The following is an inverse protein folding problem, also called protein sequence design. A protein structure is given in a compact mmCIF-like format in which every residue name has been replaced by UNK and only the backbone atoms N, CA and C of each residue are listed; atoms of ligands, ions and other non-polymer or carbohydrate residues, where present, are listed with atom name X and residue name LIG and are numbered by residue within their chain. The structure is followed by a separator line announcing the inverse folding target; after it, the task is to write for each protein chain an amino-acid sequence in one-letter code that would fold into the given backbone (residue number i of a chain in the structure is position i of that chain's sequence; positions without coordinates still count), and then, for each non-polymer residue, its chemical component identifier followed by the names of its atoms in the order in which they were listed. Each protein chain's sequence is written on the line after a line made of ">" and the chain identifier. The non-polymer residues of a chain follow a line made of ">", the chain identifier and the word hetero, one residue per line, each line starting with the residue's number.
data_IF_984043351504
#
_entry.id   IF_984043351504
#
_cell.length_a   1.000
_cell.length_b   1.000
_cell.length_c   1.000
_cell.angle_alpha   90.00
_cell.angle_beta   90.00
_cell.angle_gamma   90.00
#
_symmetry.space_group_name_H-M   'P 1'
#
loop_
_entity.id
_entity.type
_entity.pdbx_description
1 polymer ?
#
# COMPACT_ATOMS: atom_id res chain seq x y z
N UNK A 1 -12.59 6.03 -20.82
CA UNK A 1 -11.56 5.40 -20.83
C UNK A 1 -10.01 6.07 -20.38
N UNK A 2 -10.19 7.49 -21.63
CA UNK A 2 -9.06 8.11 -22.01
C UNK A 2 -8.91 8.75 -20.66
N UNK A 3 -9.99 9.25 -19.66
CA UNK A 3 -9.71 9.49 -18.44
C UNK A 3 -8.68 8.87 -17.46
N UNK A 4 -8.99 7.50 -17.84
CA UNK A 4 -7.97 6.98 -16.67
C UNK A 4 -6.46 6.50 -17.18
N UNK A 5 -6.64 6.50 -18.75
CA UNK A 5 -5.01 6.71 -19.19
C UNK A 5 -4.22 7.95 -19.42
N UNK A 6 -5.07 8.82 -19.53
CA UNK A 6 -4.48 10.13 -19.68
C UNK A 6 -3.84 11.22 -18.80
N UNK A 7 -2.33 11.00 -19.38
CA UNK A 7 -1.07 11.78 -18.46
C UNK A 7 -0.49 11.01 -17.10
N UNK A 8 -0.90 9.25 -17.46
CA UNK A 8 -0.65 8.43 -16.58
C UNK A 8 0.53 8.08 -17.04
N UNK A 9 1.95 8.10 -15.83
CA UNK A 9 3.29 8.03 -16.50
C UNK A 9 3.59 6.08 -16.12
N UNK A 10 3.05 5.87 -16.71
CA UNK A 10 3.27 4.00 -16.48
C UNK A 10 4.29 3.42 -16.13
N UNK A 11 5.67 3.86 -16.54
CA UNK A 11 6.97 3.61 -15.99
C UNK A 11 7.06 3.90 -14.54
N UNK A 12 6.18 4.99 -13.98
CA UNK A 12 5.78 5.24 -12.93
C UNK A 12 5.28 4.63 -11.92
N UNK A 13 4.49 4.13 -12.30
CA UNK A 13 3.22 2.82 -12.30
C UNK A 13 3.44 1.40 -11.80
N UNK A 14 4.66 1.40 -12.66
CA UNK A 14 5.12 0.18 -12.59
C UNK A 14 6.07 -0.30 -11.50
N UNK A 15 7.11 0.99 -11.46
CA UNK A 15 8.27 0.89 -10.79
C UNK A 15 7.84 0.53 -9.19
N UNK A 16 6.82 1.64 -9.18
CA UNK A 16 6.54 2.21 -7.88
C UNK A 16 5.92 0.90 -7.78
N UNK A 17 4.69 0.25 -7.78
CA UNK A 17 4.31 -0.99 -7.32
C UNK A 17 5.17 -2.52 -7.08
N UNK A 18 6.35 -2.51 -8.34
CA UNK A 18 7.24 -3.30 -7.75
C UNK A 18 7.81 -3.07 -6.51
N UNK A 19 8.66 -1.82 -6.11
CA UNK A 19 9.50 -0.90 -4.85
C UNK A 19 8.25 -1.45 -4.01
N UNK A 20 6.75 -0.63 -4.05
CA UNK A 20 5.92 -0.92 -2.70
C UNK A 20 5.75 -2.83 -2.46
N UNK A 21 5.78 -3.46 -3.78
CA UNK A 21 5.68 -4.92 -3.11
C UNK A 21 6.74 -5.76 -2.42
N UNK A 22 7.89 -5.07 -2.71
CA UNK A 22 8.89 -5.36 -2.49
C UNK A 22 8.92 -5.02 -0.62
N UNK A 23 8.54 -3.58 -0.56
CA UNK A 23 8.63 -2.82 0.59
C UNK A 23 7.89 -4.12 1.73
N UNK A 24 6.80 -4.51 1.19
CA UNK A 24 5.34 -5.37 1.94
C UNK A 24 6.08 -6.27 2.09
N UNK A 25 7.43 -6.86 1.96
CA UNK A 25 8.01 -8.07 2.30
C UNK A 25 8.82 -7.83 3.33
N UNK A 26 9.97 -6.70 3.19
CA UNK A 26 10.18 -5.91 4.31
C UNK A 26 9.76 -5.44 6.09
N UNK A 27 8.54 -4.87 5.28
CA UNK A 27 7.68 -4.29 6.33
C UNK A 27 7.08 -5.41 7.18
N UNK A 28 6.00 -6.16 6.70
CA UNK A 28 5.65 -7.23 7.57
C UNK A 28 6.86 -8.42 7.58
N UNK A 29 8.01 -8.25 7.79
CA UNK A 29 9.12 -9.43 7.92
C UNK A 29 9.23 -8.97 10.03
N UNK A 30 10.15 -10.34 10.32
CA UNK A 30 11.06 -9.96 11.71
C UNK A 30 11.36 -9.13 11.90
N UNK A 31 12.31 -8.57 10.70
CA UNK A 31 12.93 -7.73 11.01
C UNK A 31 12.87 -5.86 11.32
N UNK A 32 11.29 -5.69 10.79
CA UNK A 32 10.94 -4.54 11.18
C UNK A 32 9.82 -4.84 12.04
N UNK A 33 8.17 -5.33 11.49
CA UNK A 33 7.00 -4.89 12.29
C UNK A 33 6.65 -6.28 12.84
N UNK A 34 7.00 -7.50 11.59
CA UNK A 34 6.61 -8.81 11.84
C UNK A 34 5.95 -9.23 12.57
N UNK A 35 6.75 -8.99 13.98
CA UNK A 35 6.39 -10.17 15.01
C UNK A 35 5.38 -9.65 15.66
N UNK A 36 5.40 -8.58 15.91
CA UNK A 36 4.24 -8.27 17.08
C UNK A 36 3.15 -7.42 15.78
N UNK A 37 3.14 -7.29 14.59
CA UNK A 37 2.10 -7.65 13.95
C UNK A 37 0.91 -9.10 13.98
N UNK A 38 2.11 -10.18 13.64
CA UNK A 38 1.60 -11.34 13.70
C UNK A 38 0.55 -11.38 14.89
N UNK A 39 1.52 -11.43 16.11
CA UNK A 39 0.79 -11.41 17.44
C UNK A 39 -0.74 -10.75 17.47
N UNK A 40 -0.34 -9.71 16.88
CA UNK A 40 -1.93 -8.84 17.25
C UNK A 40 -2.85 -9.29 16.00
N UNK A 41 -2.77 -9.94 15.12
CA UNK A 41 -3.62 -10.32 14.06
C UNK A 41 -3.74 -12.40 14.56
N UNK A 42 -3.24 -12.99 15.35
CA UNK A 42 -3.30 -13.99 15.79
C UNK A 42 -2.96 -15.11 14.95
N UNK A 43 -1.72 -14.86 14.12
CA UNK A 43 -0.87 -16.00 13.07
C UNK A 43 0.25 -16.44 14.44
N UNK A 44 0.48 -17.61 13.71
CA UNK A 44 1.82 -18.41 13.84
C UNK A 44 3.24 -17.70 13.66
N UNK A 45 4.46 -18.22 14.23
CA UNK A 45 5.40 -17.91 13.41
C UNK A 45 5.81 -18.58 11.79
N UNK A 46 4.86 -19.72 11.36
CA UNK A 46 4.88 -20.71 10.89
C UNK A 46 4.14 -20.59 9.64
N UNK A 47 3.20 -18.78 9.23
CA UNK A 47 2.23 -18.97 8.98
C UNK A 47 2.23 -18.40 7.60
N UNK A 48 2.61 -18.77 6.50
CA UNK A 48 2.63 -18.62 5.14
C UNK A 48 1.35 -17.93 4.40
N UNK A 49 1.71 -16.73 3.90
CA UNK A 49 0.58 -16.23 2.87
C UNK A 49 0.15 -17.00 1.77
N UNK A 50 -1.28 -17.11 2.22
CA UNK A 50 -1.62 -18.05 0.65
C UNK A 50 -1.40 -16.98 -0.50
N UNK A 51 -0.91 -17.91 -1.62
CA UNK A 51 -0.87 -17.36 -3.08
C UNK A 51 -2.72 -16.40 -3.32
N UNK A 52 -3.31 -16.65 -2.99
CA UNK A 52 -4.29 -16.08 -3.31
C UNK A 52 -4.25 -14.23 -2.39
N UNK A 53 -3.65 -14.46 -1.48
CA UNK A 53 -3.50 -13.17 -0.63
C UNK A 53 -2.90 -12.07 -1.21
N UNK A 54 -1.62 -13.27 -1.41
CA UNK A 54 -0.16 -12.28 -2.23
C UNK A 54 -0.27 -11.59 -3.71
N UNK A 55 -1.44 -12.58 -4.55
CA UNK A 55 -2.27 -12.11 -5.74
C UNK A 55 -2.98 -11.21 -5.51
N UNK A 56 -3.94 -10.74 -4.67
CA UNK A 56 -4.62 -10.12 -4.23
C UNK A 56 -3.86 -8.49 -3.96
N UNK A 57 -2.71 -8.71 -3.23
CA UNK A 57 -2.13 -7.72 -2.60
C UNK A 57 -1.27 -7.06 -3.96
N UNK A 58 -0.77 -7.91 -4.91
CA UNK A 58 -0.36 -7.12 -5.74
C UNK A 58 -1.03 -6.22 -6.97
N UNK A 59 -2.54 -6.98 -7.24
CA UNK A 59 -3.21 -6.01 -8.30
C UNK A 59 -3.73 -5.11 -6.95
N UNK A 60 -3.76 -5.31 -5.95
CA UNK A 60 -4.33 -3.95 -5.12
C UNK A 60 -3.22 -3.19 -5.17
N UNK A 61 -1.95 -3.35 -4.83
CA UNK A 61 -0.87 -2.33 -4.90
C UNK A 61 -0.98 -1.82 -6.48
N UNK A 62 -1.22 -2.01 -7.53
CA UNK A 62 -0.67 -2.08 -9.07
C UNK A 62 -1.79 -0.88 -9.13
N UNK A 63 -3.61 -1.47 -8.41
CA UNK A 63 -4.21 -0.61 -8.66
C UNK A 63 -4.49 1.14 -8.00
N UNK A 64 -3.56 0.62 -6.46
CA UNK A 64 -3.64 1.92 -5.59
C UNK A 64 -2.41 2.59 -6.71
N UNK A 65 -1.33 2.71 -7.40
CA UNK A 65 -0.04 3.07 -8.03
C UNK A 65 -0.81 3.78 -9.74
N UNK A 66 -1.79 2.85 -9.66
CA UNK A 66 -2.44 3.49 -10.94
C UNK A 66 -3.43 5.19 -9.97
N UNK A 67 -4.25 4.67 -9.45
CA UNK A 67 -4.94 5.75 -8.60
C UNK A 67 -3.98 7.18 -8.17
N UNK A 68 -2.92 6.97 -7.29
CA UNK A 68 -1.76 7.59 -7.41
C UNK A 68 -1.40 8.46 -8.79
N UNK A 69 -0.94 7.88 -9.40
CA UNK A 69 -0.21 8.47 -10.88
C UNK A 69 -1.52 9.21 -11.47
N UNK A 70 -2.87 9.42 -11.86
CA UNK A 70 -3.73 9.98 -11.65
C UNK A 70 -4.06 11.12 -11.50
N UNK A 71 -3.85 10.92 -9.75
CA UNK A 71 -4.01 11.68 -8.37
C UNK A 71 -3.04 13.30 -8.82
N UNK A 72 -1.83 12.28 -8.98
CA UNK A 72 -0.48 13.20 -8.76
C UNK A 72 -0.59 14.56 -9.88
N UNK A 73 -1.50 13.57 -11.11
CA UNK A 73 -1.41 14.89 -12.46
C UNK A 73 -2.41 16.00 -12.33
N UNK A 74 -3.01 15.95 -10.95
CA UNK A 74 -4.44 16.18 -10.90
C UNK A 74 -3.77 17.52 -9.39
N UNK A 75 -3.91 16.79 -8.50
CA UNK A 75 -3.88 18.08 -7.52
C UNK A 75 -2.97 16.71 -6.39
N UNK A 76 -1.90 16.99 -5.37
CA UNK A 76 -1.50 16.52 -4.19
C UNK A 76 -2.16 16.45 -3.28
N UNK A 77 -3.56 16.99 -2.87
CA UNK A 77 -4.19 17.37 -2.56
C UNK A 77 -4.78 15.69 -2.46
N UNK A 78 -5.55 15.85 -3.93
CA UNK A 78 -5.91 14.46 -3.87
C UNK A 78 -5.80 13.09 -3.09
N UNK A 79 -3.91 13.22 -3.76
CA UNK A 79 -3.36 11.67 -2.93
C UNK A 79 -3.02 11.81 -1.59
N UNK A 80 -3.16 13.07 -0.92
CA UNK A 80 -3.17 12.87 0.64
C UNK A 80 -4.85 12.47 0.87
N UNK A 81 -5.79 12.68 0.34
CA UNK A 81 -7.22 12.18 0.65
C UNK A 81 -7.76 10.89 0.51
N UNK A 82 -6.88 10.34 -0.64
CA UNK A 82 -6.82 9.24 -1.31
C UNK A 82 -6.32 8.60 -0.08
N UNK A 83 -4.88 8.99 0.25
CA UNK A 83 -4.11 7.61 1.16
C UNK A 83 -5.14 7.58 2.85
N UNK A 84 -6.00 8.77 3.33
CA UNK A 84 -6.63 9.27 4.45
C UNK A 84 -7.77 8.38 4.21
N UNK A 85 -8.17 7.91 3.59
CA UNK A 85 -9.55 7.47 3.09
C UNK A 85 -9.25 5.93 3.08
N UNK A 86 -8.40 5.39 2.43
CA UNK A 86 -7.47 3.69 2.61
C UNK A 86 -6.93 3.64 4.27
N UNK A 87 -6.31 4.87 4.50
CA UNK A 87 -5.75 4.38 5.96
C UNK A 87 -6.54 3.84 6.43
N UNK A 88 -8.14 4.84 6.81
CA UNK A 88 -8.88 4.55 7.64
C UNK A 88 -9.66 3.61 7.28
N UNK A 89 -10.19 3.25 6.58
CA UNK A 89 -10.74 1.98 5.96
C UNK A 89 -9.72 0.72 6.14
N UNK A 90 -8.51 0.67 6.06
CA UNK A 90 -7.50 -0.13 6.68
C UNK A 90 -7.85 -0.98 8.39
N UNK A 91 -7.45 0.65 8.69
CA UNK A 91 -7.86 0.70 10.30
C UNK A 91 -8.66 0.28 10.47
N UNK A 92 -10.25 0.47 10.27
CA UNK A 92 -11.26 0.12 10.97
C UNK A 92 -11.44 -1.44 10.56
N UNK A 93 -10.76 -2.00 9.31
CA UNK A 93 -11.12 -3.35 8.83
C UNK A 93 -10.22 -4.22 9.77
N UNK A 94 -8.73 -3.67 10.13
CA UNK A 94 -8.62 -4.38 11.41
C UNK A 94 -8.87 -4.64 12.85
N UNK A 95 -9.58 -3.56 13.01
CA UNK A 95 -9.78 -3.54 14.14
C UNK A 95 -11.52 -4.46 14.38
N UNK A 96 -12.31 -4.20 13.23
CA UNK A 96 -13.39 -5.09 13.46
C UNK A 96 -13.22 -6.18 13.30
N UNK A 97 -11.73 -7.08 12.94
CA UNK A 97 -11.28 -8.42 12.71
C UNK A 97 -10.40 -8.33 14.36
N UNK A 98 -10.99 -7.66 15.14
CA UNK A 98 -10.13 -7.80 16.58
C UNK A 98 -8.86 -7.67 16.45
N UNK A 99 -8.19 -7.12 15.65
CA UNK A 99 -6.48 -7.25 15.29
C UNK A 99 -6.27 -6.49 16.82
N UNK A 100 -4.94 -6.37 17.30
CA UNK A 100 -4.46 -4.92 18.38
C UNK A 100 -4.23 -3.50 16.95
N UNK A 101 -4.19 -2.54 18.21
CA UNK A 101 -3.99 -1.10 17.47
C UNK A 101 -2.79 -1.41 17.05
N UNK A 102 -1.38 -1.82 17.47
CA UNK A 102 -0.51 -1.65 16.99
C UNK A 102 -0.48 -2.39 15.81
N UNK A 103 -1.07 -4.05 15.70
CA UNK A 103 -1.03 -4.23 14.46
C UNK A 103 -1.89 -3.83 12.97
N UNK A 104 -2.86 -2.94 13.89
CA UNK A 104 -3.71 -2.25 12.90
C UNK A 104 -2.91 -1.43 12.42
N UNK A 105 -2.06 -0.38 13.29
CA UNK A 105 -1.37 0.79 12.71
C UNK A 105 -0.25 0.53 11.69
N UNK A 106 0.29 -1.05 11.67
CA UNK A 106 1.13 -1.23 11.02
C UNK A 106 0.97 -1.84 9.64
N UNK A 107 -0.13 -1.70 9.89
CA UNK A 107 -0.91 -1.86 8.52
C UNK A 107 -1.13 -0.82 7.53
N UNK A 108 -1.94 0.23 8.34
CA UNK A 108 -2.42 1.20 8.10
C UNK A 108 -0.89 2.62 7.39
N UNK A 109 -0.22 2.30 8.78
CA UNK A 109 1.32 3.02 8.31
C UNK A 109 2.02 2.47 6.95
N UNK A 110 1.93 0.87 6.38
CA UNK A 110 1.94 0.76 5.17
C UNK A 110 1.59 1.48 3.68
N UNK A 111 0.28 1.73 4.02
CA UNK A 111 -0.48 2.25 3.04
C UNK A 111 0.38 3.69 2.59
N UNK A 112 0.52 4.29 3.83
CA UNK A 112 1.21 6.15 4.13
C UNK A 112 2.38 5.56 3.13
N UNK A 113 3.39 4.72 3.32
CA UNK A 113 4.35 4.49 3.03
C UNK A 113 4.30 4.35 1.52
N UNK A 114 3.72 3.18 1.25
CA UNK A 114 3.28 3.45 -0.14
C UNK A 114 2.92 4.44 -1.09
N UNK A 115 1.66 5.22 -0.40
CA UNK A 115 1.41 6.12 -1.27
C UNK A 115 2.61 7.18 -1.16
N UNK A 116 3.69 7.52 -0.10
CA UNK A 116 4.71 8.24 -0.62
C UNK A 116 5.33 7.89 -1.74
N UNK A 117 5.81 6.69 -1.49
CA UNK A 117 6.73 5.76 -2.61
C UNK A 117 6.32 6.34 -3.72
N UNK A 118 4.78 5.87 -4.09
CA UNK A 118 4.40 5.90 -5.17
C UNK A 118 3.92 7.30 -5.59
N UNK A 119 4.03 8.47 -4.81
CA UNK A 119 4.10 9.95 -5.30
C UNK A 119 5.29 10.36 -5.66
N UNK A 120 6.66 9.82 -5.44
CA UNK A 120 7.71 9.93 -5.24
C UNK A 120 8.54 9.35 -6.80
N UNK A 121 7.97 8.35 -7.05
CA UNK A 121 8.41 7.81 -8.36
C UNK A 121 7.33 8.29 -9.27
N UNK A 122 6.32 8.73 -9.18
CA UNK A 122 5.79 9.55 -10.45
C UNK A 122 5.79 10.92 -10.63
N UNK A 123 6.63 12.01 -9.54
CA UNK A 123 6.93 13.13 -9.58
C UNK A 123 8.40 13.02 -10.24
N UNK A 124 9.01 12.21 -9.84
CA UNK A 124 10.55 12.14 -10.37
C UNK A 124 10.53 11.58 -11.67
N UNK A 125 10.13 10.46 -12.31
CA UNK A 125 9.83 10.01 -13.52
C UNK A 125 9.57 11.10 -14.37
N UNK A 126 8.67 11.52 -14.52
CA UNK A 126 7.37 12.28 -14.93
C UNK A 126 8.58 13.69 -15.38
N UNK A 127 9.65 13.78 -14.45
CA UNK A 127 10.39 14.85 -15.07
C UNK A 127 11.25 14.78 -15.83
#
# INVERSE_FOLDING_TARGET
>A
MEALTANVNWLGVGLSTIICFMLGSLWFSGKLFGEKWAEGIEIGPDHKQSVSALVSQFFGTLLLAWIVGLAVSGSIASVVLITLAVFFLVLASNLMGDHTLYASMVEGGFVIAMTIIMTICNVIILS
#
